data_IF_965029412431
#
_entry.id   IF_965029412431
#
_cell.length_a   1.000
_cell.length_b   1.000
_cell.length_c   1.000
_cell.angle_alpha   90.00
_cell.angle_beta   90.00
_cell.angle_gamma   90.00
#
_symmetry.space_group_name_H-M   'P 1'
#
loop_
_entity.id
_entity.type
_entity.pdbx_description
1 polymer ?
#
# COMPACT_ATOMS: atom_id res chain seq x y z
N UNK A 1 -5.71 2.66 -1.82
CA UNK A 1 -5.92 0.72 -1.63
C UNK A 1 -4.05 0.84 -2.42
N UNK A 2 -4.11 1.15 -3.24
CA UNK A 2 -2.65 0.93 -4.45
C UNK A 2 -1.66 1.15 -3.34
N UNK A 3 -1.17 2.18 -2.35
CA UNK A 3 -0.19 2.05 -1.56
C UNK A 3 -0.15 0.87 -0.85
N UNK A 4 -0.80 0.10 0.00
CA UNK A 4 -1.10 -1.23 0.66
C UNK A 4 -0.61 -2.69 -0.10
N UNK A 5 -0.30 -1.76 -1.35
CA UNK A 5 -0.06 -2.98 -2.95
C UNK A 5 1.43 -3.04 -2.85
N UNK A 6 1.66 -1.99 -2.52
CA UNK A 6 3.16 -1.09 -3.03
C UNK A 6 3.80 -1.68 -1.76
N UNK A 7 3.20 -1.53 -0.60
CA UNK A 7 3.79 -1.96 1.12
C UNK A 7 3.71 -3.38 1.36
N UNK A 8 2.90 -4.29 -0.08
CA UNK A 8 2.62 -5.45 0.40
C UNK A 8 3.76 -6.08 -0.34
N UNK A 9 4.24 -5.20 -1.63
CA UNK A 9 5.48 -5.34 -2.17
C UNK A 9 6.74 -5.05 -1.93
N UNK A 10 7.03 -4.66 -0.88
CA UNK A 10 8.33 -3.87 -0.09
C UNK A 10 8.90 -2.96 -0.75
N UNK A 11 8.34 -1.82 -1.54
CA UNK A 11 8.28 -0.48 -2.03
C UNK A 11 8.40 0.21 -0.32
N UNK A 12 9.82 1.45 -0.59
CA UNK A 12 9.66 2.18 0.32
C UNK A 12 8.74 3.17 0.38
N UNK A 13 8.42 3.31 1.70
CA UNK A 13 7.18 4.27 2.04
C UNK A 13 7.35 5.39 1.35
N UNK A 14 8.73 6.70 1.28
CA UNK A 14 8.91 7.75 0.50
C UNK A 14 8.33 7.52 -0.92
N UNK A 15 8.72 6.38 -1.72
CA UNK A 15 8.22 6.16 -2.58
C UNK A 15 7.00 5.71 -2.80
N UNK A 16 6.14 5.23 -1.90
CA UNK A 16 4.56 4.89 -1.87
C UNK A 16 3.76 6.77 -1.60
N UNK A 17 4.51 7.36 -0.92
CA UNK A 17 4.10 8.64 -0.61
C UNK A 17 4.03 10.10 -1.81
N UNK A 18 5.02 9.50 -2.44
CA UNK A 18 5.57 10.74 -3.85
C UNK A 18 4.07 10.31 -4.56
N UNK A 19 4.49 8.75 -5.04
CA UNK A 19 2.86 7.62 -6.10
C UNK A 19 2.23 8.82 -5.78
N UNK A 20 1.38 8.40 -4.23
CA UNK A 20 0.15 8.90 -3.65
C UNK A 20 0.42 10.30 -3.85
N UNK A 21 0.89 11.35 -3.60
CA UNK A 21 0.55 12.95 -3.85
C UNK A 21 0.92 13.22 -5.34
N UNK A 22 1.45 12.68 -6.40
CA UNK A 22 1.45 12.66 -7.63
C UNK A 22 0.24 12.18 -8.44
N UNK A 23 -1.05 12.03 -7.27
CA UNK A 23 -2.70 11.45 -8.36
C UNK A 23 -3.38 12.69 -7.87
N UNK A 24 -2.73 14.02 -7.20
CA UNK A 24 -3.26 14.87 -7.40
C UNK A 24 -3.40 15.53 -8.80
N UNK A 25 -1.82 15.73 -9.16
CA UNK A 25 -1.43 15.83 -10.33
C UNK A 25 -2.05 15.50 -11.51
N UNK A 26 -2.86 14.63 -11.35
CA UNK A 26 -3.24 13.51 -12.61
C UNK A 26 -4.31 13.50 -12.76
N UNK A 27 -5.74 14.36 -11.46
CA UNK A 27 -6.38 13.73 -11.41
C UNK A 27 -7.31 15.26 -10.85
N UNK A 28 -7.99 15.70 -11.85
CA UNK A 28 -8.58 17.52 -11.39
C UNK A 28 -9.29 17.45 -10.38
N UNK A 29 -9.58 18.10 -9.05
CA UNK A 29 -10.85 18.05 -8.01
C UNK A 29 -9.99 16.89 -7.38
N UNK A 30 -8.98 16.11 -7.61
CA UNK A 30 -8.91 15.05 -6.21
C UNK A 30 -8.13 15.90 -4.94
N UNK A 31 -8.08 15.93 -3.88
CA UNK A 31 -7.82 15.65 -2.88
C UNK A 31 -7.44 14.50 -1.96
N UNK A 32 -5.60 14.80 -1.87
CA UNK A 32 -4.66 14.29 -1.02
C UNK A 32 -4.26 14.42 -0.09
N UNK A 33 -3.65 13.91 1.09
CA UNK A 33 -2.98 14.50 2.37
C UNK A 33 -1.76 13.53 2.79
N UNK A 34 -0.85 13.69 2.74
CA UNK A 34 -0.10 13.11 3.41
C UNK A 34 -0.25 12.66 5.12
N UNK A 35 -0.87 13.33 5.85
CA UNK A 35 -1.42 12.68 6.73
C UNK A 35 -2.41 11.65 6.85
N UNK A 36 -3.26 11.33 5.55
CA UNK A 36 -4.12 10.65 5.23
C UNK A 36 -3.41 9.21 5.50
N UNK A 37 -2.40 9.30 4.68
CA UNK A 37 -2.09 7.95 4.39
C UNK A 37 -0.87 7.53 5.11
N UNK A 38 -0.20 8.53 6.22
CA UNK A 38 0.99 8.28 7.63
C UNK A 38 -0.21 7.38 8.73
N UNK A 39 -1.08 8.02 8.41
CA UNK A 39 -2.79 7.52 9.67
C UNK A 39 -2.78 6.04 8.89
N UNK A 40 -2.72 5.45 7.87
CA UNK A 40 -3.03 4.13 7.32
C UNK A 40 -1.48 3.00 7.89
N UNK A 41 -0.45 3.80 7.63
CA UNK A 41 1.00 3.13 7.85
C UNK A 41 0.67 2.92 9.49
N UNK A 42 0.70 3.69 9.93
CA UNK A 42 0.75 3.81 11.47
C UNK A 42 -0.32 2.14 12.10
N UNK A 43 -1.24 2.17 11.42
CA UNK A 43 -2.55 1.21 11.57
C UNK A 43 -1.77 -0.17 11.19
N UNK A 44 -1.07 -0.37 10.06
CA UNK A 44 -0.38 -0.81 9.50
C UNK A 44 0.85 -1.52 10.13
N UNK A 45 1.54 -0.66 11.25
CA UNK A 45 2.83 -0.90 12.22
C UNK A 45 1.69 -1.22 13.92
N UNK A 46 0.75 -0.81 13.59
CA UNK A 46 0.12 -1.46 15.13
C UNK A 46 -0.39 -2.77 14.62
N UNK A 47 -0.72 -3.38 13.74
CA UNK A 47 -0.99 -4.84 13.59
C UNK A 47 0.34 -5.85 13.70
N UNK A 48 1.76 -5.00 13.54
CA UNK A 48 2.92 -5.49 13.48
C UNK A 48 3.32 -5.54 12.07
N UNK A 49 2.65 -5.00 11.15
CA UNK A 49 3.36 -5.06 9.31
C UNK A 49 2.17 -5.33 8.42
N UNK A 50 2.31 -5.33 7.07
CA UNK A 50 1.45 -5.24 5.93
C UNK A 50 0.62 -6.45 5.55
N UNK A 51 0.83 -7.48 6.24
CA UNK A 51 0.83 -9.14 6.12
C UNK A 51 -0.32 -9.27 7.18
N UNK A 52 0.00 -9.05 8.57
CA UNK A 52 -1.15 -9.66 9.46
C UNK A 52 -2.14 -8.37 9.28
N UNK A 53 -1.73 -6.69 8.98
CA UNK A 53 -3.06 -6.21 8.84
C UNK A 53 -4.01 -6.31 7.57
N UNK A 54 -3.12 -6.89 6.07
CA UNK A 54 -4.18 -7.11 5.43
C UNK A 54 -5.04 -8.48 5.88
N UNK A 55 -4.32 -9.84 6.86
CA UNK A 55 -5.25 -11.06 7.20
C UNK A 55 -6.42 -10.42 7.89
N UNK A 56 -5.68 -9.53 8.97
CA UNK A 56 -6.94 -8.48 9.64
C UNK A 56 -8.17 -8.12 8.52
N UNK A 57 -7.92 -7.07 8.33
CA UNK A 57 -8.96 -6.85 6.49
C UNK A 57 -9.58 -8.37 6.08
N UNK A 58 -9.49 -9.21 6.38
CA UNK A 58 -10.02 -10.55 5.65
C UNK A 58 -9.02 -10.90 4.51
N UNK A 59 -7.79 -10.30 4.00
CA UNK A 59 -7.08 -10.99 2.82
C UNK A 59 -6.39 -12.48 3.47
N UNK A 60 -6.53 -13.12 2.17
CA UNK A 60 -5.86 -14.96 2.56
C UNK A 60 -4.28 -14.42 2.38
N UNK A 61 -3.59 -15.28 2.78
CA UNK A 61 -2.21 -15.66 2.79
C UNK A 61 -1.91 -16.28 0.85
N UNK A 62 -3.25 -17.00 0.36
CA UNK A 62 -3.11 -17.04 -0.78
C UNK A 62 -3.35 -16.41 -2.01
N UNK A 63 -4.09 -14.80 -1.51
CA UNK A 63 -4.64 -14.07 -2.38
C UNK A 63 -3.33 -12.89 -2.27
N UNK A 64 -2.69 -13.03 -0.62
CA UNK A 64 -1.25 -12.10 -0.91
C UNK A 64 -0.22 -12.86 -1.85
N UNK A 65 0.18 -13.55 -1.93
CA UNK A 65 0.56 -14.91 -2.79
C UNK A 65 0.84 -14.36 -4.23
N UNK A 66 -0.34 -14.83 -4.34
CA UNK A 66 -0.88 -14.26 -6.10
C UNK A 66 -0.61 -12.98 -6.61
N UNK A 67 -0.99 -11.94 -5.81
CA UNK A 67 -0.87 -11.02 -6.07
C UNK A 67 1.03 -10.53 -6.03
N UNK A 68 2.14 -11.38 -5.64
CA UNK A 68 3.40 -10.82 -5.00
C UNK A 68 3.52 -11.38 -6.39
N UNK A 69 3.32 -12.82 -6.51
CA UNK A 69 3.81 -13.85 -8.36
C UNK A 69 2.97 -12.67 -9.46
N UNK A 70 2.29 -12.52 -9.39
CA UNK A 70 1.66 -11.40 -10.74
C UNK A 70 2.41 -10.32 -11.22
N UNK A 71 2.93 -9.50 -10.26
CA UNK A 71 3.28 -7.95 -10.35
C UNK A 71 4.97 -8.06 -9.93
N UNK A 72 5.10 -8.82 -9.29
CA UNK A 72 6.45 -8.94 -9.20
C UNK A 72 7.07 -10.43 -10.25
N UNK A 73 7.09 -9.64 -11.52
CA UNK A 73 7.81 -10.47 -13.17
C UNK A 73 8.93 -10.76 -12.64
N UNK A 74 9.19 -12.09 -12.11
CA UNK A 74 10.74 -12.67 -11.90
C UNK A 74 11.22 -12.75 -13.41
N UNK A 75 12.17 -11.55 -13.77
CA UNK A 75 13.13 -11.67 -14.84
C UNK A 75 14.61 -13.03 -14.56
#
# INVERSE_FOLDING_TARGET
MAALVLELLRVPRPIIMDDYLASQRNSQGLKVQADWLRVVFKNVDKAGGIEPFLHNCGVSTADMKKVRENLLVSK
#
